data_IF_985349936540
#
_entry.id   IF_985349936540
#
_cell.length_a   1.000
_cell.length_b   1.000
_cell.length_c   1.000
_cell.angle_alpha   90.00
_cell.angle_beta   90.00
_cell.angle_gamma   90.00
#
_symmetry.space_group_name_H-M   'P 1'
#
loop_
_entity.id
_entity.type
_entity.pdbx_description
1 polymer ?
#
# COMPACT_ATOMS: atom_id res chain seq x y z
N UNK A 1 -27.32 -34.17 -26.27
CA UNK A 1 -26.70 -32.64 -25.86
C UNK A 1 -27.28 -30.78 -26.58
N UNK A 2 -27.52 -30.99 -27.92
CA UNK A 2 -28.36 -30.04 -28.34
C UNK A 2 -29.14 -29.26 -27.69
N UNK A 3 -30.03 -30.96 -27.40
CA UNK A 3 -31.65 -30.73 -27.44
C UNK A 3 -31.88 -30.02 -25.48
N UNK A 4 -30.86 -30.13 -24.80
CA UNK A 4 -30.86 -29.87 -23.95
C UNK A 4 -30.62 -28.06 -23.59
N UNK A 5 -29.48 -27.85 -24.29
CA UNK A 5 -29.11 -26.33 -24.63
C UNK A 5 -30.26 -25.45 -25.31
N UNK A 6 -30.99 -26.12 -25.69
CA UNK A 6 -32.08 -25.75 -26.67
C UNK A 6 -33.81 -25.61 -25.69
N UNK A 7 -33.34 -26.36 -24.86
CA UNK A 7 -34.76 -26.74 -23.48
C UNK A 7 -34.78 -25.00 -22.67
N UNK A 8 -36.18 -25.03 -22.27
CA UNK A 8 -35.82 -23.28 -21.33
C UNK A 8 -35.39 -23.41 -20.41
N UNK A 9 -35.05 -24.72 -19.23
CA UNK A 9 -33.61 -24.67 -18.41
C UNK A 9 -32.81 -24.82 -18.64
N UNK A 10 -32.15 -25.19 -19.86
CA UNK A 10 -30.88 -25.11 -20.21
C UNK A 10 -30.34 -23.50 -21.08
N UNK A 11 -31.85 -22.51 -21.37
CA UNK A 11 -31.51 -21.30 -21.72
C UNK A 11 -31.88 -20.64 -20.52
N UNK A 12 -32.33 -20.93 -19.12
CA UNK A 12 -32.39 -20.54 -17.81
C UNK A 12 -31.04 -20.43 -17.52
N UNK A 13 -30.16 -21.71 -17.41
CA UNK A 13 -29.32 -22.14 -17.09
C UNK A 13 -28.08 -20.97 -17.68
N UNK A 14 -28.22 -20.79 -19.07
CA UNK A 14 -27.05 -20.02 -19.79
C UNK A 14 -27.06 -18.56 -19.33
N UNK A 15 -28.65 -18.06 -19.62
CA UNK A 15 -28.65 -16.62 -18.47
C UNK A 15 -27.97 -16.13 -17.64
N UNK A 16 -28.36 -17.16 -16.35
CA UNK A 16 -27.84 -17.12 -14.99
C UNK A 16 -26.13 -16.84 -15.02
N UNK A 17 -25.57 -18.13 -16.20
CA UNK A 17 -24.01 -17.61 -16.04
C UNK A 17 -23.80 -16.29 -16.53
N UNK A 18 -24.46 -16.10 -17.65
CA UNK A 18 -24.34 -15.00 -18.31
C UNK A 18 -24.14 -13.73 -17.18
N UNK A 19 -24.97 -14.00 -16.97
CA UNK A 19 -25.62 -12.72 -15.40
C UNK A 19 -24.31 -13.25 -14.40
N UNK A 20 -23.86 -14.30 -13.94
CA UNK A 20 -22.40 -14.25 -12.93
C UNK A 20 -21.11 -13.83 -13.09
N UNK A 21 -21.33 -13.97 -14.37
CA UNK A 21 -20.13 -13.68 -15.31
C UNK A 21 -19.95 -12.48 -15.61
N UNK A 22 -21.08 -11.42 -15.98
CA UNK A 22 -21.08 -10.02 -16.45
C UNK A 22 -21.53 -9.10 -14.78
N UNK A 23 -21.33 -9.92 -13.99
CA UNK A 23 -21.36 -9.58 -12.57
C UNK A 23 -19.98 -9.55 -11.91
N UNK A 24 -19.30 -10.69 -11.98
CA UNK A 24 -17.67 -10.87 -11.62
C UNK A 24 -16.89 -9.71 -12.67
N UNK A 25 -17.56 -10.10 -14.01
CA UNK A 25 -16.54 -8.69 -14.70
C UNK A 25 -16.75 -7.50 -13.71
N UNK A 26 -18.06 -6.70 -13.98
CA UNK A 26 -17.95 -5.71 -13.63
C UNK A 26 -17.55 -5.38 -11.99
N UNK A 27 -17.42 -6.88 -11.33
CA UNK A 27 -16.60 -6.23 -9.68
C UNK A 27 -15.86 -6.16 -10.44
N UNK A 28 -14.85 -6.86 -10.50
CA UNK A 28 -13.17 -7.07 -11.13
C UNK A 28 -12.57 -6.03 -11.55
N UNK A 29 -13.31 -5.31 -12.56
CA UNK A 29 -13.15 -3.75 -13.42
C UNK A 29 -13.29 -2.80 -12.30
N UNK A 30 -14.00 -2.70 -11.36
CA UNK A 30 -14.39 -1.90 -10.38
C UNK A 30 -13.26 -1.68 -9.75
N UNK A 31 -12.62 -3.21 -8.76
CA UNK A 31 -12.01 -3.49 -8.38
C UNK A 31 -10.27 -2.98 -8.75
N UNK A 32 -10.31 -3.31 -10.44
CA UNK A 32 -8.61 -2.61 -11.01
C UNK A 32 -8.74 -0.80 -10.52
N UNK A 33 -9.88 -0.15 -10.79
CA UNK A 33 -10.20 1.18 -10.91
C UNK A 33 -9.65 1.81 -9.40
N UNK A 34 -10.94 1.03 -8.79
CA UNK A 34 -10.41 1.60 -7.02
C UNK A 34 -8.48 2.08 -6.70
N UNK A 35 -7.89 0.10 -6.79
CA UNK A 35 -6.98 0.28 -6.67
C UNK A 35 -6.17 1.09 -7.47
N UNK A 36 -6.51 1.40 -8.68
CA UNK A 36 -5.73 3.00 -8.94
C UNK A 36 -5.61 3.94 -8.34
N UNK A 37 -6.49 4.52 -7.53
CA UNK A 37 -6.29 5.49 -6.61
C UNK A 37 -5.81 5.28 -5.53
N UNK A 38 -4.85 6.04 -4.77
CA UNK A 38 -3.91 5.88 -3.98
C UNK A 38 -4.60 6.13 -2.60
N UNK A 39 -5.63 6.95 -2.84
CA UNK A 39 -6.68 6.85 -1.59
C UNK A 39 -7.05 5.15 -0.95
N UNK A 40 -6.92 4.40 -1.87
CA UNK A 40 -7.26 3.30 -1.30
C UNK A 40 -6.53 2.45 0.07
N UNK A 41 -5.49 3.01 -0.64
CA UNK A 41 -4.38 2.29 1.26
C UNK A 41 -4.85 3.24 2.37
N UNK A 42 -5.18 4.77 2.26
CA UNK A 42 -5.67 5.21 3.46
C UNK A 42 -7.08 4.94 4.18
N UNK A 43 -8.13 4.60 3.15
CA UNK A 43 -9.27 3.60 3.45
C UNK A 43 -8.73 2.16 4.09
N UNK A 44 -7.86 1.84 3.61
CA UNK A 44 -7.28 0.21 4.28
C UNK A 44 -6.77 1.17 5.69
N UNK A 45 -5.76 1.68 5.83
CA UNK A 45 -5.05 2.05 7.50
C UNK A 45 -6.11 2.09 8.13
N UNK A 46 -7.34 3.61 7.54
CA UNK A 46 -8.00 4.03 8.89
C UNK A 46 -9.21 2.68 9.45
N UNK A 47 -8.90 1.38 8.54
CA UNK A 47 -9.78 0.45 9.46
C UNK A 47 -8.36 -0.43 10.69
N UNK A 48 -7.28 0.05 10.90
CA UNK A 48 -6.44 -0.07 11.83
C UNK A 48 -7.15 0.69 13.61
N UNK A 49 -6.95 -0.95 14.34
CA UNK A 49 -7.51 -0.44 15.59
C UNK A 49 -6.93 1.21 16.42
N UNK A 50 -7.75 1.54 17.75
CA UNK A 50 -7.22 2.98 18.26
C UNK A 50 -5.58 3.09 18.38
N UNK A 51 -5.24 1.91 18.71
CA UNK A 51 -3.59 1.82 18.76
C UNK A 51 -2.75 2.46 17.83
N UNK A 52 -3.37 2.82 16.77
CA UNK A 52 -2.78 3.28 15.51
C UNK A 52 -3.07 5.00 15.45
N UNK A 53 -2.54 5.81 14.53
CA UNK A 53 -2.96 6.68 14.61
C UNK A 53 -2.12 7.10 12.76
N UNK A 54 -3.08 7.23 12.46
CA UNK A 54 -2.90 7.31 10.30
C UNK A 54 -2.30 8.89 10.30
N UNK A 55 -1.39 9.46 9.83
CA UNK A 55 -1.44 10.51 9.32
C UNK A 55 -1.34 10.78 8.01
N UNK A 56 -1.63 11.26 6.90
CA UNK A 56 -1.44 11.27 5.53
C UNK A 56 -1.36 12.73 5.10
N UNK A 57 -0.69 12.52 3.89
CA UNK A 57 -0.22 14.08 3.27
C UNK A 57 1.24 14.46 4.41
N UNK A 58 1.65 13.45 4.81
CA UNK A 58 2.89 14.07 5.37
C UNK A 58 4.15 14.46 4.77
N UNK A 59 4.16 16.36 4.44
CA UNK A 59 5.36 16.84 3.75
C UNK A 59 6.68 17.25 5.10
N UNK A 60 7.35 16.74 4.80
CA UNK A 60 8.67 17.02 5.50
C UNK A 60 9.54 17.66 4.68
N UNK A 61 10.42 19.24 5.14
CA UNK A 61 11.27 19.61 4.76
C UNK A 61 12.63 18.57 4.99
N UNK A 62 13.13 18.79 3.39
CA UNK A 62 14.63 17.69 3.63
C UNK A 62 16.18 18.74 3.34
N UNK A 63 17.01 18.96 2.93
CA UNK A 63 18.10 19.00 2.82
C UNK A 63 17.69 20.32 0.87
N UNK A 64 17.27 18.96 0.50
CA UNK A 64 17.06 19.80 -1.09
C UNK A 64 15.65 20.09 -1.37
N UNK A 65 15.01 20.29 -0.48
CA UNK A 65 13.21 20.75 -0.48
C UNK A 65 12.00 20.07 -0.05
N UNK A 66 11.52 19.93 -0.63
CA UNK A 66 10.17 19.14 0.24
C UNK A 66 10.04 17.38 0.22
N UNK A 67 9.82 17.05 0.63
CA UNK A 67 9.26 15.42 0.66
C UNK A 67 8.36 15.05 0.85
N UNK A 68 7.06 14.48 0.13
CA UNK A 68 5.59 14.23 0.26
C UNK A 68 6.04 12.57 0.73
N UNK A 69 5.84 12.26 2.32
CA UNK A 69 5.86 11.16 2.71
C UNK A 69 4.78 10.00 2.33
N UNK A 70 4.03 10.64 1.60
CA UNK A 70 2.65 9.71 1.39
C UNK A 70 1.99 9.40 3.05
N UNK A 71 2.08 8.51 3.38
CA UNK A 71 1.27 8.06 4.62
C UNK A 71 2.25 7.40 5.83
N UNK A 72 2.21 8.07 6.94
CA UNK A 72 2.54 7.65 8.37
C UNK A 72 1.58 7.15 9.03
N UNK A 73 2.16 5.65 9.90
CA UNK A 73 1.11 5.54 11.21
C UNK A 73 1.86 5.29 12.13
N UNK A 74 1.61 5.49 13.52
CA UNK A 74 2.45 5.84 14.16
C UNK A 74 1.85 4.67 15.46
N UNK A 75 2.20 3.88 16.22
CA UNK A 75 1.74 3.15 17.49
C UNK A 75 2.71 2.83 18.31
N UNK A 76 2.74 2.39 19.46
CA UNK A 76 3.84 1.81 20.22
C UNK A 76 4.99 0.71 19.83
N UNK A 77 4.38 0.34 19.09
CA UNK A 77 5.21 -0.71 17.93
C UNK A 77 6.41 0.00 16.77
N UNK A 78 6.22 1.15 16.97
CA UNK A 78 7.12 2.29 15.75
C UNK A 78 5.98 2.95 15.12
N UNK A 79 7.00 3.39 13.64
CA UNK A 79 6.58 4.13 12.85
C UNK A 79 6.44 3.28 11.92
N UNK A 80 5.85 3.62 10.98
CA UNK A 80 5.46 2.53 9.57
C UNK A 80 4.96 4.32 8.56
N UNK A 81 6.57 4.31 7.99
CA UNK A 81 6.63 5.22 6.69
C UNK A 81 6.21 4.33 5.23
N UNK A 82 5.03 4.77 4.85
CA UNK A 82 4.25 3.63 3.64
C UNK A 82 4.56 4.58 2.30
N UNK A 83 5.29 4.04 0.97
CA UNK A 83 5.40 4.49 -0.30
C UNK A 83 4.58 3.72 -0.50
N UNK A 84 3.37 4.33 -1.50
CA UNK A 84 2.25 3.85 -2.42
C UNK A 84 3.02 3.44 -3.92
N UNK A 85 2.75 2.48 -4.42
CA UNK A 85 3.20 2.59 -5.45
C UNK A 85 1.53 1.83 -6.20
N UNK A 86 1.35 2.78 -7.07
CA UNK A 86 0.18 2.38 -7.99
C UNK A 86 0.15 1.59 -9.12
N UNK A 87 1.16 1.57 -9.77
CA UNK A 87 1.42 0.80 -11.11
C UNK A 87 0.84 -0.44 -10.97
N UNK A 88 0.40 -0.87 -12.71
CA UNK A 88 -0.10 -2.00 -12.75
C UNK A 88 0.57 -3.11 -13.98
N UNK A 89 0.62 -4.22 -13.41
CA UNK A 89 1.66 -5.31 -14.11
C UNK A 89 2.28 -6.10 -13.38
N UNK A 90 3.21 -6.88 -14.45
CA UNK A 90 4.62 -7.70 -14.10
C UNK A 90 5.50 -6.66 -13.11
N UNK A 91 6.18 -6.50 -12.17
CA UNK A 91 7.30 -6.10 -11.24
C UNK A 91 8.15 -6.74 -11.72
N UNK A 92 9.67 -6.97 -12.02
CA UNK A 92 10.49 -7.89 -12.01
C UNK A 92 11.82 -6.81 -10.79
N UNK A 93 12.48 -7.47 -10.28
CA UNK A 93 13.65 -7.21 -9.73
C UNK A 93 13.94 -7.36 -8.60
N UNK A 94 14.86 -6.66 -7.75
CA UNK A 94 15.22 -7.50 -6.36
C UNK A 94 15.71 -6.21 -5.24
N UNK A 95 15.95 -6.10 -4.06
CA UNK A 95 15.32 -5.31 -2.86
C UNK A 95 16.79 -4.77 -3.26
N UNK A 96 18.22 -5.16 -4.22
CA UNK A 96 19.25 -4.41 -4.34
C UNK A 96 19.43 -3.50 -5.55
N UNK A 97 18.45 -3.81 -6.46
CA UNK A 97 18.32 -3.54 -7.80
C UNK A 97 18.48 -2.05 -7.71
N UNK A 98 18.66 -1.11 -8.17
CA UNK A 98 18.51 0.34 -8.86
C UNK A 98 17.35 0.66 -9.05
N UNK A 99 16.88 0.11 -10.11
CA UNK A 99 15.90 0.13 -10.98
C UNK A 99 14.89 -1.34 -10.92
N UNK A 100 13.89 -1.40 -11.32
CA UNK A 100 12.83 -2.76 -11.06
C UNK A 100 11.80 -2.35 -12.95
N UNK A 101 11.92 -3.70 -13.57
CA UNK A 101 11.03 -3.86 -14.71
C UNK A 101 9.56 -3.63 -14.85
N UNK A 102 8.59 -3.53 -14.97
CA UNK A 102 7.31 -3.59 -15.46
C UNK A 102 6.85 -3.97 -16.91
N UNK A 103 6.60 -4.63 -16.70
CA UNK A 103 5.78 -5.78 -17.75
C UNK A 103 4.33 -5.44 -17.80
N UNK A 104 3.79 -4.35 -18.34
CA UNK A 104 2.73 -3.78 -18.43
C UNK A 104 2.70 -2.94 -19.95
N UNK A 105 4.19 -2.42 -20.23
CA UNK A 105 4.50 -1.27 -21.41
C UNK A 105 5.77 -1.14 -21.64
N UNK A 106 7.05 -1.59 -21.00
CA UNK A 106 8.48 -1.66 -21.32
C UNK A 106 8.88 -0.28 -20.52
N UNK A 107 8.20 -0.13 -18.59
CA UNK A 107 8.79 0.68 -18.11
C UNK A 107 9.58 0.46 -17.17
N UNK A 108 10.65 1.29 -16.79
CA UNK A 108 11.93 1.06 -15.52
C UNK A 108 10.71 1.99 -14.30
N UNK A 109 10.46 1.58 -13.41
CA UNK A 109 10.76 1.95 -11.70
C UNK A 109 11.56 2.02 -11.56
N UNK A 110 11.80 3.17 -11.00
CA UNK A 110 13.32 3.55 -9.75
C UNK A 110 13.13 2.68 -8.40
N UNK A 111 13.91 2.20 -8.25
CA UNK A 111 13.85 1.11 -6.49
C UNK A 111 13.08 2.03 -5.62
N UNK A 112 11.62 1.88 -5.31
CA UNK A 112 10.69 2.46 -4.17
C UNK A 112 11.28 2.58 -2.54
N UNK A 113 12.28 1.56 -2.68
CA UNK A 113 12.89 0.99 -1.27
C UNK A 113 13.46 2.59 -0.97
N UNK A 114 14.41 2.99 -2.30
CA UNK A 114 15.15 4.31 -2.05
C UNK A 114 14.84 5.39 -1.80
N UNK A 115 13.35 5.56 -2.68
CA UNK A 115 12.32 6.74 -2.37
C UNK A 115 11.89 6.74 -0.82
N UNK A 116 11.59 5.48 -0.14
CA UNK A 116 11.08 5.48 1.11
C UNK A 116 11.96 5.47 2.28
N UNK A 117 13.43 5.18 2.53
CA UNK A 117 14.43 5.21 2.84
C UNK A 117 14.85 6.37 2.94
N UNK A 118 14.51 7.82 1.84
CA UNK A 118 14.77 9.11 1.94
C UNK A 118 13.34 9.68 3.06
N UNK A 119 12.32 9.40 3.27
CA UNK A 119 11.21 9.63 3.95
C UNK A 119 11.56 9.08 5.16
N UNK A 120 12.25 7.98 5.61
CA UNK A 120 12.52 7.78 6.78
C UNK A 120 13.49 8.31 7.41
N UNK A 121 14.50 8.56 6.86
CA UNK A 121 15.83 9.61 7.33
C UNK A 121 15.41 11.51 7.77
N UNK A 122 14.48 11.35 6.47
CA UNK A 122 13.73 12.63 6.53
C UNK A 122 12.82 13.07 8.09
N UNK A 123 11.81 11.74 8.41
CA UNK A 123 11.17 11.82 9.51
C UNK A 123 12.28 11.69 10.79
N UNK A 124 13.03 11.21 10.56
CA UNK A 124 14.32 10.64 11.78
C UNK A 124 15.32 12.09 12.33
N UNK A 125 14.99 12.78 10.88
CA UNK A 125 15.56 14.65 11.49
C UNK A 125 14.45 15.00 12.53
N UNK A 126 13.66 15.01 12.17
CA UNK A 126 12.51 15.74 12.66
C UNK A 126 12.01 15.37 14.28
N UNK A 127 11.97 13.70 14.53
CA UNK A 127 10.87 13.11 15.52
C UNK A 127 12.35 12.52 16.36
N UNK A 128 13.43 13.00 16.03
CA UNK A 128 14.64 11.68 16.48
C UNK A 128 14.61 10.64 16.14
N UNK A 129 15.48 9.21 16.33
CA UNK A 129 16.02 8.02 16.02
C UNK A 129 15.00 7.13 17.18
N UNK A 130 13.88 6.51 16.33
CA UNK A 130 12.80 5.41 17.04
C UNK A 130 13.00 4.22 16.26
N UNK A 131 12.44 3.21 16.14
CA UNK A 131 11.72 2.45 15.40
C UNK A 131 10.82 2.74 13.77
N UNK A 132 11.20 2.92 13.35
CA UNK A 132 11.04 3.28 11.45
C UNK A 132 10.81 1.65 10.97
N UNK A 133 9.57 1.69 10.46
CA UNK A 133 9.40 0.28 9.66
C UNK A 133 9.52 0.80 8.40
N UNK A 134 9.77 0.71 7.38
CA UNK A 134 9.88 1.04 5.79
C UNK A 134 8.75 -0.40 5.59
N UNK A 135 7.94 0.18 4.54
CA UNK A 135 6.84 -0.21 4.03
C UNK A 135 6.50 0.51 2.39
N UNK A 136 6.56 -0.61 1.60
CA UNK A 136 6.32 0.22 -0.07
C UNK A 136 5.40 -0.82 -0.47
N UNK A 137 4.22 -0.13 -0.88
CA UNK A 137 2.69 -1.23 -0.92
C UNK A 137 2.59 -0.99 -2.73
N UNK A 138 2.53 -1.98 -3.42
CA UNK A 138 1.76 -2.18 -4.38
C UNK A 138 0.28 -2.55 -4.58
N UNK A 139 -0.38 -1.58 -4.94
CA UNK A 139 -2.06 -1.45 -5.36
C UNK A 139 -2.73 -2.39 -6.49
N UNK A 140 -2.02 -2.69 -7.87
CA UNK A 140 -2.27 -3.08 -8.74
C UNK A 140 -1.05 -4.10 -9.51
N UNK A 141 -0.08 -4.22 -8.98
CA UNK A 141 1.17 -5.31 -9.49
C UNK A 141 1.23 -6.59 -9.00
N UNK A 142 1.61 -7.23 -9.20
CA UNK A 142 2.39 -8.46 -9.16
C UNK A 142 3.57 -8.37 -9.45
N UNK A 143 4.04 -8.58 -8.27
CA UNK A 143 5.58 -8.75 -7.27
C UNK A 143 6.39 -10.15 -8.35
N UNK A 144 7.18 -10.10 -9.06
CA UNK A 144 7.60 -11.14 -9.42
C UNK A 144 9.37 -10.78 -9.48
N UNK A 145 10.16 -11.56 -7.96
CA UNK A 145 10.86 -11.10 -7.72
C UNK A 145 11.46 -11.20 -5.82
N UNK A 146 12.77 -11.12 -5.55
CA UNK A 146 13.17 -11.41 -4.17
C UNK A 146 13.35 -9.45 -3.69
N UNK A 147 12.02 -9.02 -3.36
CA UNK A 147 12.12 -7.67 -2.68
C UNK A 147 11.94 -7.43 -1.45
N UNK A 148 12.40 -8.43 -0.47
CA UNK A 148 12.91 -8.43 1.04
C UNK A 148 11.30 -8.23 1.75
N UNK A 149 11.39 -8.04 2.87
CA UNK A 149 10.12 -8.42 4.10
C UNK A 149 9.38 -6.75 3.64
N UNK A 150 9.61 -6.22 3.09
CA UNK A 150 9.63 -4.74 3.30
C UNK A 150 8.78 -3.94 1.94
N UNK A 151 8.19 -4.73 1.16
CA UNK A 151 7.80 -4.58 0.02
C UNK A 151 6.47 -5.61 -0.29
N UNK A 152 5.68 -4.95 -0.55
CA UNK A 152 3.69 -5.99 -0.38
C UNK A 152 2.80 -5.64 -1.28
N UNK A 153 2.20 -6.59 -1.04
CA UNK A 153 0.70 -5.95 -1.86
C UNK A 153 -0.23 -5.15 -0.68
N UNK A 154 -1.40 -4.57 -1.36
CA UNK A 154 -2.32 -3.55 -0.35
C UNK A 154 -2.94 -5.19 0.71
N UNK A 155 -3.18 -5.74 -0.15
CA UNK A 155 -3.77 -7.15 0.17
C UNK A 155 -3.22 -7.69 2.21
N UNK A 156 -1.88 -7.03 1.73
CA UNK A 156 -0.57 -8.11 3.13
C UNK A 156 -0.70 -6.09 4.08
N UNK A 157 -1.08 -5.61 3.75
CA UNK A 157 -1.21 -4.01 4.44
C UNK A 157 -1.48 -3.88 5.66
N UNK A 158 -2.94 -4.64 6.08
CA UNK A 158 -3.11 -4.42 6.98
C UNK A 158 -2.47 -5.70 8.13
N UNK A 159 -2.10 -6.67 7.69
CA UNK A 159 -1.53 -8.11 8.38
C UNK A 159 -0.08 -7.98 8.80
N UNK A 160 0.27 -6.95 7.66
CA UNK A 160 1.85 -6.06 7.83
C UNK A 160 1.83 -5.88 9.10
N UNK A 161 0.83 -4.65 9.12
CA UNK A 161 1.10 -3.58 10.15
C UNK A 161 1.11 -4.60 11.43
N UNK A 162 -0.23 -5.19 12.03
CA UNK A 162 -1.06 -5.91 12.77
C UNK A 162 0.11 -7.44 13.52
N UNK A 163 1.12 -7.44 12.62
CA UNK A 163 2.33 -8.94 13.27
C UNK A 163 2.91 -8.06 14.03
N UNK A 164 3.15 -6.66 13.96
CA UNK A 164 4.49 -6.11 14.39
C UNK A 164 3.75 -5.45 16.20
N UNK A 165 4.39 -6.50 16.61
CA UNK A 165 3.52 -6.60 18.56
C UNK A 165 4.77 -6.18 19.12
N UNK A 166 6.20 -5.99 18.49
CA UNK A 166 6.79 -5.94 19.65
C UNK A 166 7.11 -4.19 20.17
N UNK A 167 6.67 -4.01 21.28
CA UNK A 167 6.55 -2.94 21.74
C UNK A 167 7.88 -1.82 21.84
N UNK A 168 7.99 -0.80 21.19
CA UNK A 168 8.96 -0.24 21.26
C UNK A 168 9.39 0.90 21.32
N UNK A 169 8.13 1.64 21.68
CA UNK A 169 7.77 3.26 22.14
C UNK A 169 6.67 3.06 23.73
N UNK A 170 7.19 4.13 24.20
CA UNK A 170 6.30 4.73 25.34
C UNK A 170 5.40 5.11 24.94
N UNK A 171 4.38 5.71 25.79
CA UNK A 171 2.79 5.96 25.40
C UNK A 171 3.75 7.87 24.96
N UNK A 172 4.23 8.63 26.13
CA UNK A 172 4.54 9.56 25.93
C UNK A 172 5.70 9.97 24.84
N UNK A 173 5.89 8.95 24.05
CA UNK A 173 6.87 9.38 23.07
C UNK A 173 6.46 8.98 21.85
N UNK A 174 5.06 8.02 21.85
CA UNK A 174 4.09 8.01 20.34
C UNK A 174 3.63 9.75 20.45
N UNK A 175 3.20 10.01 21.61
CA UNK A 175 1.97 11.15 21.79
C UNK A 175 2.62 12.14 20.89
N UNK A 176 4.36 12.21 21.43
CA UNK A 176 5.23 13.23 21.06
C UNK A 176 5.55 13.01 19.42
N UNK A 177 5.68 12.20 19.28
CA UNK A 177 5.64 12.14 17.81
C UNK A 177 4.64 12.07 17.02
N UNK A 178 3.38 12.03 17.34
CA UNK A 178 2.35 12.18 16.52
C UNK A 178 2.07 13.90 16.60
N UNK A 179 2.00 14.90 17.39
CA UNK A 179 2.39 15.74 17.96
C UNK A 179 3.00 16.48 16.91
N UNK A 180 4.58 16.06 16.85
CA UNK A 180 5.31 16.83 15.69
C UNK A 180 4.94 16.46 14.42
N UNK A 181 4.58 15.64 13.97
CA UNK A 181 4.02 15.24 12.91
C UNK A 181 2.70 15.79 12.64
N UNK A 182 1.83 15.92 13.07
CA UNK A 182 0.52 17.07 12.45
C UNK A 182 0.96 17.75 12.26
N UNK A 183 1.74 18.33 13.19
CA UNK A 183 2.26 19.91 12.31
C UNK A 183 2.46 20.07 10.92
N UNK A 184 3.10 18.92 10.24
CA UNK A 184 3.44 18.40 9.06
C UNK A 184 2.91 17.98 8.06
N UNK A 185 1.42 17.80 8.66
CA UNK A 185 0.34 17.11 8.08
C UNK A 185 -1.09 17.81 7.15
N UNK A 186 -1.37 17.81 6.40
CA UNK A 186 -2.55 18.08 6.10
C UNK A 186 -3.45 17.61 6.31
N UNK A 187 -4.55 18.13 6.74
CA UNK A 187 -5.81 17.27 7.19
C UNK A 187 -6.51 16.80 5.93
#
# INVERSE_FOLDING_TARGET
MMDFIFSADGLKILALLVVVITVVWVKQRRQHRLAGDPKVVKDQLERLGADYTVLSNVVVSAERGMNDVGHVVVSTYGVFVITVKTEAGKVFGREGDREWQIKSGRDILYNPLWENRKHVNALEKLTGPVRFIPVVVFTRAVLKGEFGDHVIRLKELIPYIEQQKKSHLSNDKRDEIIAKLETVSSH
#
